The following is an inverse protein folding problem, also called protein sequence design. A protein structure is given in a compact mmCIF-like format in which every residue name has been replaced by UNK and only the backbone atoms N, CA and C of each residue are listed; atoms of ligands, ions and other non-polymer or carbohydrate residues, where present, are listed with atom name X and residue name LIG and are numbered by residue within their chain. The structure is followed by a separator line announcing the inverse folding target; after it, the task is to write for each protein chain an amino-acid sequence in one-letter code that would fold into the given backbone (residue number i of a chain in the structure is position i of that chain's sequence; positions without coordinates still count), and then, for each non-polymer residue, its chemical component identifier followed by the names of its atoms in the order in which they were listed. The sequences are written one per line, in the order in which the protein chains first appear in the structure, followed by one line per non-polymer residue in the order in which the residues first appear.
data_IF_756501808002
#
_entry.id   IF_756501808002
#
_cell.length_a   1.000
_cell.length_b   1.000
_cell.length_c   1.000
_cell.angle_alpha   90.00
_cell.angle_beta   90.00
_cell.angle_gamma   90.00
#
_symmetry.space_group_name_H-M   'P 1'
#
loop_
_entity.id
_entity.type
_entity.pdbx_description
1 polymer ?
#
# COMPACT_ATOMS: atom_id res chain seq x y z
N UNK A 1 26.26 4.84 -12.49
CA UNK A 1 25.08 4.72 -13.02
C UNK A 1 24.91 3.60 -13.95
N UNK A 2 24.56 2.50 -14.37
CA UNK A 2 23.81 2.33 -15.54
C UNK A 2 22.79 3.00 -16.09
N UNK A 3 22.46 2.87 -17.76
CA UNK A 3 21.76 3.76 -18.40
C UNK A 3 20.30 2.76 -17.75
N UNK A 4 20.33 1.20 -17.36
CA UNK A 4 19.36 0.65 -16.60
C UNK A 4 18.81 0.96 -15.37
N UNK A 5 19.73 1.73 -14.86
CA UNK A 5 19.42 2.14 -13.09
C UNK A 5 18.69 3.56 -12.91
N UNK A 6 19.00 4.33 -14.09
CA UNK A 6 18.03 5.60 -14.68
C UNK A 6 16.65 4.94 -15.09
N UNK A 7 16.56 4.49 -15.97
CA UNK A 7 15.46 3.52 -16.80
C UNK A 7 14.01 2.78 -16.10
N UNK A 8 14.66 1.90 -15.41
CA UNK A 8 14.03 0.37 -14.05
C UNK A 8 14.14 1.44 -12.45
N UNK A 9 12.86 1.85 -12.48
CA UNK A 9 12.69 1.77 -11.21
C UNK A 9 12.60 1.15 -10.61
N UNK A 10 13.11 0.82 -9.05
CA UNK A 10 12.77 -0.08 -8.35
C UNK A 10 11.72 -0.17 -7.57
N UNK A 11 10.59 0.12 -7.83
CA UNK A 11 9.30 -0.36 -7.62
C UNK A 11 8.38 1.21 -7.39
N UNK A 12 7.29 0.96 -7.23
CA UNK A 12 6.45 2.03 -7.22
C UNK A 12 4.50 1.99 -6.33
N UNK A 13 4.23 3.05 -6.21
CA UNK A 13 3.01 2.76 -4.73
C UNK A 13 2.20 1.67 -5.80
N UNK A 14 2.01 0.38 -4.95
CA UNK A 14 0.76 0.05 -4.94
C UNK A 14 1.13 -0.85 -6.06
N UNK A 15 2.42 -1.54 -6.27
CA UNK A 15 3.29 -2.52 -7.39
C UNK A 15 3.02 -3.70 -6.12
N UNK A 16 2.96 -5.36 -7.06
CA UNK A 16 3.03 -6.31 -6.43
C UNK A 16 3.96 -6.65 -6.06
N UNK A 17 4.59 -7.45 -5.21
CA UNK A 17 6.25 -7.61 -4.74
C UNK A 17 6.39 -9.10 -5.40
N UNK A 18 5.66 -9.67 -5.76
CA UNK A 18 5.86 -11.14 -6.56
C UNK A 18 4.46 -11.26 -7.69
N UNK A 19 5.02 -12.64 -7.71
CA UNK A 19 4.09 -13.53 -8.94
C UNK A 19 3.22 -14.55 -7.82
N UNK A 20 2.92 -14.64 -6.83
CA UNK A 20 2.62 -15.72 -5.95
C UNK A 20 1.18 -15.66 -6.27
N UNK A 21 0.42 -16.71 -4.97
CA UNK A 21 -0.94 -16.34 -5.07
C UNK A 21 -1.21 -15.14 -3.94
N UNK A 22 -2.28 -14.63 -4.73
CA UNK A 22 -2.97 -13.41 -3.82
C UNK A 22 -4.39 -13.60 -3.81
N UNK A 23 -4.70 -13.32 -3.36
CA UNK A 23 -6.38 -12.59 -2.57
C UNK A 23 -6.29 -11.00 -3.18
N UNK A 24 -6.97 -10.34 -4.13
CA UNK A 24 -7.01 -9.41 -3.96
C UNK A 24 -8.65 -9.20 -4.59
N UNK A 25 -9.38 -8.28 -3.43
CA UNK A 25 -10.63 -8.27 -4.15
C UNK A 25 -11.29 -6.85 -4.55
N UNK A 26 -12.23 -6.15 -4.73
CA UNK A 26 -12.64 -5.46 -5.01
C UNK A 26 -13.41 -4.61 -4.11
N UNK A 27 -13.96 -3.21 -4.16
CA UNK A 27 -13.95 -2.36 -2.72
C UNK A 27 -14.39 -0.94 -3.72
N UNK A 28 -15.72 -0.48 -3.68
CA UNK A 28 -16.50 0.91 -4.13
C UNK A 28 -15.44 1.92 -2.90
N UNK A 29 -14.51 3.15 -3.84
CA UNK A 29 -14.15 3.76 -2.87
C UNK A 29 -15.04 4.52 -2.22
N UNK A 30 -14.52 5.06 -1.21
CA UNK A 30 -16.04 6.34 -0.72
C UNK A 30 -15.24 7.70 -0.38
N UNK A 31 -13.45 7.69 -0.75
CA UNK A 31 -13.14 9.38 -0.84
C UNK A 31 -12.11 8.53 -1.77
N UNK A 32 -11.33 9.60 -2.18
CA UNK A 32 -10.03 9.50 -3.13
C UNK A 32 -9.23 8.70 -1.90
N UNK A 33 -8.27 7.48 -2.90
CA UNK A 33 -7.60 6.81 -2.59
C UNK A 33 -6.30 6.76 -2.96
N UNK A 34 -5.21 7.24 -2.68
CA UNK A 34 -3.82 6.72 -3.47
C UNK A 34 -3.46 5.39 -3.30
N UNK A 35 -2.78 5.08 -4.06
CA UNK A 35 -1.79 3.63 -4.66
C UNK A 35 -1.29 3.11 -3.35
N UNK A 36 -0.92 2.11 -3.10
CA UNK A 36 -0.04 1.54 -2.04
C UNK A 36 -0.08 1.88 -0.85
N UNK A 37 -1.48 2.33 -0.21
CA UNK A 37 -1.51 2.90 1.20
C UNK A 37 -2.50 1.73 1.62
N UNK A 38 -2.50 1.89 2.65
CA UNK A 38 -3.52 0.85 3.75
C UNK A 38 -4.75 1.65 3.77
N UNK A 39 -5.70 1.22 3.41
CA UNK A 39 -7.18 1.50 3.19
C UNK A 39 -7.95 0.58 4.69
N UNK A 40 -8.83 1.04 4.97
CA UNK A 40 -10.13 1.18 5.86
C UNK A 40 -11.33 0.83 5.31
N UNK A 41 -12.07 -0.41 6.04
CA UNK A 41 -13.44 -0.37 5.23
C UNK A 41 -14.59 0.95 5.68
N UNK A 42 -15.03 1.39 4.67
CA UNK A 42 -15.74 2.11 4.65
C UNK A 42 -16.88 2.50 5.30
N UNK A 43 -18.53 3.44 5.20
CA UNK A 43 -19.44 3.03 5.56
C UNK A 43 -20.08 1.82 5.64
N UNK A 44 -20.22 1.18 4.18
CA UNK A 44 -21.07 0.19 4.04
C UNK A 44 -19.94 -1.15 3.81
N UNK A 45 -20.12 -2.00 3.85
CA UNK A 45 -19.09 -3.39 4.23
C UNK A 45 -18.06 -3.61 2.30
N UNK A 46 -18.81 -3.18 1.38
CA UNK A 46 -18.68 -3.27 0.10
C UNK A 46 -17.91 -1.94 -0.44
N UNK A 47 -17.85 -1.49 0.95
CA UNK A 47 -16.75 -0.04 0.57
C UNK A 47 -15.52 -0.08 0.87
N UNK A 48 -14.42 1.10 0.67
CA UNK A 48 -13.02 1.22 1.48
C UNK A 48 -12.82 2.96 1.31
N UNK A 49 -11.87 3.11 2.35
CA UNK A 49 -11.88 4.44 2.25
C UNK A 49 -10.58 4.68 2.87
N UNK A 50 -9.79 5.65 2.45
CA UNK A 50 -8.49 6.56 2.93
C UNK A 50 -8.97 6.82 4.20
N UNK A 51 -8.46 6.04 5.34
CA UNK A 51 -7.72 6.57 6.68
C UNK A 51 -9.09 5.82 7.80
N UNK A 52 -8.67 5.97 9.12
CA UNK A 52 -9.53 5.22 9.91
C UNK A 52 -8.79 4.18 10.62
N UNK A 53 -9.48 2.81 11.37
CA UNK A 53 -8.66 1.96 12.04
C UNK A 53 -9.28 0.46 11.93
N UNK A 54 -9.91 0.35 11.14
CA UNK A 54 -10.20 -0.95 10.77
C UNK A 54 -9.56 -1.61 9.42
N UNK A 55 -8.74 -1.87 9.11
CA UNK A 55 -8.01 -2.13 7.77
C UNK A 55 -8.64 -3.47 7.26
N UNK A 56 -8.85 -3.39 6.10
CA UNK A 56 -9.02 -4.26 4.97
C UNK A 56 -7.92 -4.52 4.30
N UNK A 57 -6.97 -3.48 4.20
CA UNK A 57 -5.50 -4.39 2.80
C UNK A 57 -5.09 -3.47 2.06
N UNK A 58 -4.16 -3.14 1.37
CA UNK A 58 -3.39 -2.29 0.41
C UNK A 58 -3.99 -2.12 -1.14
N UNK A 59 -4.74 -1.29 -1.35
CA UNK A 59 -4.84 -0.22 -2.56
C UNK A 59 -3.75 -1.06 -3.70
N UNK A 60 -3.91 -1.52 -4.63
CA UNK A 60 -2.83 -1.83 -5.61
C UNK A 60 -3.50 -0.96 -6.47
N UNK A 61 -1.94 -0.62 -7.51
CA UNK A 61 -1.97 -0.14 -8.53
C UNK A 61 -3.00 -0.47 -9.47
N UNK A 62 -3.20 0.77 -10.70
CA UNK A 62 -3.81 -0.01 -11.64
C UNK A 62 -3.71 1.41 -13.12
N UNK A 63 -3.22 0.53 -13.98
CA UNK A 63 -2.61 1.41 -15.16
C UNK A 63 -3.92 2.15 -15.98
N UNK A 64 -4.58 1.35 -16.17
CA UNK A 64 -6.34 2.14 -15.99
C UNK A 64 -6.86 3.64 -15.33
N UNK A 65 -5.93 3.81 -14.26
CA UNK A 65 -6.41 5.09 -13.27
C UNK A 65 -5.22 5.56 -13.00
N UNK A 66 -5.36 6.83 -13.73
CA UNK A 66 -4.65 7.80 -13.07
C UNK A 66 -4.38 8.35 -11.76
N UNK A 67 -2.79 8.64 -11.13
CA UNK A 67 -2.59 9.61 -9.95
C UNK A 67 -3.46 8.63 -8.56
N UNK A 68 -4.33 8.12 -8.79
CA UNK A 68 -5.18 7.16 -7.53
C UNK A 68 -6.64 6.74 -7.73
N UNK A 69 -7.43 6.16 -7.09
CA UNK A 69 -8.36 5.86 -7.41
C UNK A 69 -9.30 7.46 -6.86
N UNK A 70 -9.89 7.87 -7.59
CA UNK A 70 -11.63 8.77 -7.16
C UNK A 70 -12.47 8.00 -6.48
N UNK A 71 -13.18 8.45 -5.73
CA UNK A 71 -14.29 8.48 -5.53
C UNK A 71 -15.22 7.75 -6.46
N UNK A 72 -16.03 6.64 -5.86
CA UNK A 72 -16.25 5.62 -6.44
C UNK A 72 -16.35 4.63 -7.48
N UNK A 73 -14.63 5.15 -7.33
CA UNK A 73 -14.00 3.99 -8.12
C UNK A 73 -14.09 2.24 -8.09
N UNK A 74 -13.51 1.31 -8.42
CA UNK A 74 -13.43 0.44 -8.03
C UNK A 74 -12.03 0.03 -7.64
N UNK A 75 -11.93 0.26 -6.39
CA UNK A 75 -10.86 -0.59 -5.92
C UNK A 75 -9.86 -1.73 -5.47
N UNK A 76 -8.45 -1.93 -6.34
CA UNK A 76 -8.60 -3.66 -6.40
C UNK A 76 -7.45 -3.07 -4.80
N UNK A 77 -7.97 -4.23 -3.73
CA UNK A 77 -7.16 -4.41 -2.35
C UNK A 77 -6.76 -5.70 -2.31
N UNK A 78 -5.39 -5.62 -1.84
CA UNK A 78 -4.71 -7.21 -1.38
C UNK A 78 -5.21 -7.22 -0.15
N UNK A 79 -5.81 -8.32 0.07
CA UNK A 79 -6.24 -8.92 1.31
C UNK A 79 -4.62 -10.00 1.79
N UNK A 80 -4.51 -10.59 1.10
CA UNK A 80 -3.29 -11.60 1.35
C UNK A 80 -2.32 -11.65 -0.12
N UNK A 81 -1.39 -11.19 0.41
CA UNK A 81 -0.07 -11.36 -0.39
C UNK A 81 0.87 -10.15 -0.24
N UNK A 82 1.91 -10.22 -1.32
CA UNK A 82 2.92 -9.06 -1.27
C UNK A 82 2.72 -7.88 -2.25
N UNK A 83 2.58 -6.27 -1.66
CA UNK A 83 2.76 -5.41 -2.57
C UNK A 83 3.87 -4.02 -1.89
N UNK A 84 4.08 -2.99 -2.19
CA UNK A 84 4.95 -1.81 -2.15
C UNK A 84 4.54 -0.93 -1.58
N UNK A 85 4.08 -0.51 -0.53
CA UNK A 85 3.60 0.56 0.35
C UNK A 85 4.43 1.82 0.47
N UNK A 86 4.08 3.03 0.94
CA UNK A 86 4.16 3.62 0.56
C UNK A 86 4.47 3.92 2.42
N UNK A 87 5.58 4.49 2.60
CA UNK A 87 6.17 4.61 4.31
C UNK A 87 5.96 6.08 4.22
N UNK A 88 5.13 6.09 5.53
CA UNK A 88 5.51 7.73 6.44
C UNK A 88 6.28 8.43 6.25
N UNK A 89 6.35 9.71 6.62
CA UNK A 89 7.71 10.36 6.11
C UNK A 89 8.56 10.35 7.31
N UNK A 90 9.88 10.22 7.20
CA UNK A 90 11.02 9.92 8.08
C UNK A 90 10.91 9.09 8.82
N UNK A 91 9.73 7.65 8.74
CA UNK A 91 10.26 6.13 9.71
C UNK A 91 11.42 5.63 8.94
N UNK A 92 12.04 5.02 9.93
CA UNK A 92 12.56 3.97 10.04
C UNK A 92 11.92 2.69 9.99
N UNK A 93 11.97 1.94 9.04
CA UNK A 93 11.17 0.14 9.06
C UNK A 93 12.59 -0.34 8.81
N UNK A 94 12.44 -1.36 9.67
CA UNK A 94 13.35 -2.07 9.44
C UNK A 94 12.74 -3.96 8.83
N UNK A 95 13.49 -4.72 8.19
CA UNK A 95 12.62 -6.09 7.77
C UNK A 95 12.74 -6.49 9.01
N UNK A 96 11.21 -7.65 8.30
CA UNK A 96 10.89 -8.49 9.70
C UNK A 96 10.21 -7.69 10.84
N UNK A 97 9.76 -6.50 11.08
CA UNK A 97 9.09 -6.02 11.67
C UNK A 97 7.52 -6.10 11.51
N UNK A 98 6.72 -6.34 12.48
CA UNK A 98 4.93 -6.33 12.29
C UNK A 98 5.05 -4.55 11.46
N UNK A 99 3.82 -4.28 11.11
CA UNK A 99 3.39 -3.13 10.22
C UNK A 99 2.22 -2.71 10.78
N UNK A 100 2.72 -1.58 10.76
CA UNK A 100 1.71 -0.28 11.04
C UNK A 100 1.12 0.53 10.01
N UNK A 101 0.23 1.36 10.36
CA UNK A 101 -0.22 2.17 9.52
C UNK A 101 -0.98 3.67 10.36
N UNK A 102 -0.62 4.72 9.63
CA UNK A 102 -0.99 6.11 10.02
C UNK A 102 -1.91 5.77 9.77
N UNK A 103 -3.23 6.51 10.29
CA UNK A 103 -5.15 6.55 10.10
C UNK A 103 -5.62 7.51 9.72
N UNK A 104 -4.64 8.55 9.41
CA UNK A 104 -4.71 9.76 8.28
C UNK A 104 -4.41 9.40 7.11
N UNK A 105 -3.49 9.01 6.82
CA UNK A 105 -2.90 8.65 5.82
C UNK A 105 -2.61 7.71 4.68
N UNK A 106 -3.19 6.36 5.61
CA UNK A 106 -3.25 4.83 5.03
C UNK A 106 -1.18 4.88 5.27
N UNK A 107 -0.13 5.54 4.98
CA UNK A 107 0.79 5.30 4.44
C UNK A 107 1.60 4.34 5.74
N UNK A 108 2.28 2.92 5.82
CA UNK A 108 2.71 2.31 6.60
C UNK A 108 3.99 2.90 7.11
N UNK A 109 3.78 2.70 8.64
CA UNK A 109 4.87 3.11 9.69
C UNK A 109 5.16 1.87 10.46
N UNK A 110 6.00 1.81 11.29
CA UNK A 110 6.71 1.87 12.50
C UNK A 110 5.43 2.00 13.88
N UNK A 111 4.75 2.98 14.03
CA UNK A 111 3.59 3.41 14.69
C UNK A 111 2.42 3.84 13.80
N UNK A 112 1.37 3.17 15.45
CA UNK A 112 0.26 4.10 14.74
C UNK A 112 -0.89 2.56 15.09
N UNK A 113 -2.02 2.33 13.96
CA UNK A 113 -2.59 1.25 14.46
C UNK A 113 -2.07 0.75 13.16
N UNK A 114 -1.82 -0.63 14.31
CA UNK A 114 -1.67 -1.94 13.74
C UNK A 114 -2.12 -2.53 12.40
N UNK A 115 -1.34 -3.27 11.51
CA UNK A 115 -2.27 -3.78 10.13
C UNK A 115 -1.74 -5.39 10.77
N UNK A 116 -2.87 -5.89 11.04
CA UNK A 116 -3.09 -7.22 11.34
C UNK A 116 -2.49 -8.08 10.58
N UNK A 117 -1.31 -9.54 10.67
CA UNK A 117 -0.72 -10.37 9.47
C UNK A 117 -0.50 -9.80 8.63
N UNK A 118 0.43 -8.69 8.84
CA UNK A 118 1.37 -7.91 8.49
C UNK A 118 2.90 -8.01 8.51
N UNK A 119 3.50 -8.06 7.78
CA UNK A 119 5.37 -7.88 8.47
C UNK A 119 6.05 -6.91 6.72
N UNK A 120 6.99 -6.77 7.63
CA UNK A 120 7.92 -5.77 6.51
C UNK A 120 9.08 -6.43 5.48
N UNK A 121 8.73 -6.76 4.74
CA UNK A 121 9.84 -7.59 3.80
C UNK A 121 11.57 -6.95 3.46
N UNK A 122 11.08 -5.72 3.68
CA UNK A 122 12.08 -5.03 3.56
C UNK A 122 12.51 -3.89 4.04
N UNK A 123 13.79 -3.07 4.61
CA UNK A 123 13.68 -1.58 5.08
C UNK A 123 13.04 -0.47 4.18
N UNK A 124 13.20 0.59 4.53
CA UNK A 124 12.87 1.67 3.50
C UNK A 124 13.76 1.59 2.28
N UNK A 125 13.26 1.82 0.77
CA UNK A 125 13.65 1.67 -0.24
C UNK A 125 13.39 3.11 -0.59
N UNK A 126 14.33 3.93 -0.95
CA UNK A 126 14.41 5.09 -1.85
C UNK A 126 14.11 4.87 -3.48
N UNK A 127 12.65 5.15 -3.82
CA UNK A 127 12.36 4.47 -5.15
C UNK A 127 12.73 6.64 -6.18
N UNK A 128 12.75 7.13 -5.89
CA UNK A 128 13.00 8.65 -6.40
C UNK A 128 11.56 8.63 -6.69
N UNK A 129 11.35 9.41 -7.76
CA UNK A 129 10.02 10.01 -8.04
C UNK A 129 8.72 9.23 -6.78
N UNK A 130 8.96 8.12 -6.94
CA UNK A 130 8.13 7.54 -6.60
C UNK A 130 7.75 7.40 -4.49
N UNK A 131 8.73 8.05 -4.33
CA UNK A 131 8.99 8.51 -2.63
C UNK A 131 9.76 7.19 -2.25
N UNK A 132 8.84 7.15 -0.79
CA UNK A 132 9.76 6.13 -0.01
C UNK A 132 8.84 4.90 0.18
N UNK A 133 9.27 3.88 0.01
CA UNK A 133 8.55 2.41 -0.53
C UNK A 133 9.20 1.44 0.37
N UNK A 134 8.41 0.72 0.92
CA UNK A 134 8.69 -0.61 1.76
C UNK A 134 7.88 -1.49 1.30
N UNK A 135 8.12 -3.19 1.04
CA UNK A 135 7.34 -4.57 0.91
C UNK A 135 6.83 -4.86 2.34
N UNK A 136 5.82 -4.84 1.96
CA UNK A 136 4.91 -5.22 3.35
C UNK A 136 3.65 -7.00 2.65
N UNK A 137 4.27 -7.86 3.14
CA UNK A 137 3.29 -8.78 3.33
C UNK A 137 2.41 -8.84 3.86
N UNK A 138 0.96 -9.34 3.89
CA UNK A 138 -0.37 -9.81 4.32
C UNK A 138 -0.39 -11.41 4.06
N UNK A 139 -0.64 -11.91 5.05
CA UNK A 139 -0.54 -13.58 5.16
C UNK A 139 -2.11 -13.68 5.70
#
# INVERSE_FOLDING_TARGET
MSMYDQLQQKAFAGMKGDSRYDLVETFAAENEIPFGVVITQGTSATQAKLGGTKPIGIALHSHAVVGGYAKFDAVSVLRKGVAWCVVKDSEAITAGSAVSFDPASGKVAKTGTALPNATFKTAVVDCGKYGKLALVELA
#
